data_IF_258900575047
#
_entry.id   IF_258900575047
#
_cell.length_a   1.000
_cell.length_b   1.000
_cell.length_c   1.000
_cell.angle_alpha   90.00
_cell.angle_beta   90.00
_cell.angle_gamma   90.00
#
_symmetry.space_group_name_H-M   'P 1'
#
loop_
_entity.id
_entity.type
_entity.pdbx_description
1 polymer ?
#
# COMPACT_ATOMS: atom_id res chain seq x y z
N UNK A 1 1.21 -22.02 -53.50
CA UNK A 1 0.19 -21.18 -54.33
C UNK A 1 -0.89 -21.39 -53.44
N UNK A 2 -1.33 -20.41 -52.44
CA UNK A 2 -2.35 -20.01 -52.62
C UNK A 2 -3.46 -20.14 -52.02
N UNK A 3 -4.61 -19.40 -51.41
CA UNK A 3 -4.76 -18.28 -50.68
C UNK A 3 -5.91 -18.86 -49.66
N UNK A 4 -6.16 -18.40 -48.23
CA UNK A 4 -6.63 -17.12 -47.92
C UNK A 4 -8.06 -17.04 -47.91
N UNK A 5 -9.02 -17.01 -47.12
CA UNK A 5 -9.24 -16.21 -45.77
C UNK A 5 -10.69 -16.32 -44.97
N UNK A 6 -10.52 -16.19 -43.64
CA UNK A 6 -11.84 -15.64 -43.09
C UNK A 6 -13.24 -16.04 -43.06
N UNK A 7 -14.48 -15.92 -42.18
CA UNK A 7 -14.12 -15.20 -40.72
C UNK A 7 -15.41 -16.38 -39.56
N UNK A 8 -15.35 -16.05 -38.74
CA UNK A 8 -16.04 -15.92 -37.69
C UNK A 8 -17.73 -16.40 -37.83
N UNK A 9 -17.85 -17.74 -37.11
CA UNK A 9 -19.67 -17.89 -36.74
C UNK A 9 -20.26 -18.02 -35.19
N UNK A 10 -20.64 -16.97 -34.98
CA UNK A 10 -21.45 -16.51 -33.20
C UNK A 10 -22.38 -17.70 -33.10
N UNK A 11 -22.73 -18.02 -32.21
CA UNK A 11 -23.50 -19.37 -31.77
C UNK A 11 -24.77 -18.47 -31.36
N UNK A 12 -26.17 -19.00 -31.87
CA UNK A 12 -27.65 -18.46 -31.69
C UNK A 12 -27.88 -19.24 -30.46
N UNK A 13 -28.33 -19.20 -29.39
CA UNK A 13 -29.16 -20.17 -28.29
C UNK A 13 -30.30 -19.74 -28.76
N UNK A 14 -31.26 -20.23 -29.42
CA UNK A 14 -32.67 -20.70 -29.39
C UNK A 14 -33.36 -20.95 -28.27
N UNK A 15 -34.44 -20.55 -27.67
CA UNK A 15 -35.29 -20.35 -26.27
C UNK A 15 -35.90 -21.87 -26.96
N UNK A 16 -35.99 -22.76 -26.50
CA UNK A 16 -37.23 -23.98 -25.93
C UNK A 16 -36.73 -24.66 -24.66
N UNK A 17 -37.05 -24.44 -23.65
CA UNK A 17 -37.74 -25.32 -22.32
C UNK A 17 -38.23 -24.27 -21.09
N UNK A 18 -39.12 -23.89 -20.94
CA UNK A 18 -39.87 -23.02 -20.26
C UNK A 18 -41.07 -23.84 -20.03
N UNK A 19 -41.64 -24.43 -19.24
CA UNK A 19 -43.42 -24.82 -18.61
C UNK A 19 -42.99 -24.94 -17.29
N UNK A 20 -44.15 -24.16 -16.86
CA UNK A 20 -44.63 -24.47 -15.35
C UNK A 20 -43.48 -22.89 -14.51
N UNK A 21 -44.33 -21.89 -14.46
CA UNK A 21 -44.95 -20.99 -13.01
C UNK A 21 -45.40 -19.84 -13.26
N UNK A 22 -46.70 -19.39 -12.25
CA UNK A 22 -47.99 -18.88 -12.35
C UNK A 22 -47.72 -17.47 -12.65
N UNK A 23 -48.85 -17.29 -12.88
CA UNK A 23 -49.09 -15.35 -13.16
C UNK A 23 -49.07 -14.73 -12.33
N UNK A 24 -48.14 -13.98 -11.65
CA UNK A 24 -48.19 -12.59 -10.79
C UNK A 24 -46.48 -12.00 -10.91
N UNK A 25 -46.77 -11.80 -12.25
CA UNK A 25 -44.92 -10.70 -12.31
C UNK A 25 -45.28 -9.95 -13.86
N UNK A 26 -46.44 -9.12 -13.84
CA UNK A 26 -46.23 -8.28 -15.16
C UNK A 26 -46.57 -7.27 -15.00
N UNK A 27 -46.06 -6.45 -13.63
CA UNK A 27 -46.97 -4.74 -13.75
C UNK A 27 -45.53 -3.97 -12.97
N UNK A 28 -43.68 -4.70 -13.07
CA UNK A 28 -43.20 -3.30 -12.63
C UNK A 28 -42.13 -3.28 -13.53
N UNK A 29 -42.29 -3.10 -14.55
CA UNK A 29 -41.44 -2.55 -15.89
C UNK A 29 -41.07 -1.40 -16.66
N UNK A 30 -42.24 -0.88 -16.18
CA UNK A 30 -42.56 0.67 -17.62
C UNK A 30 -42.20 1.73 -16.79
N UNK A 31 -41.65 1.77 -14.77
CA UNK A 31 -42.00 2.84 -14.84
C UNK A 31 -39.89 3.32 -13.90
N UNK A 32 -39.57 2.27 -14.38
CA UNK A 32 -37.91 1.97 -13.63
C UNK A 32 -37.13 2.76 -14.86
N UNK A 33 -37.47 2.42 -15.86
CA UNK A 33 -36.20 2.26 -17.02
C UNK A 33 -36.52 4.39 -17.82
N UNK A 34 -37.09 5.22 -16.85
CA UNK A 34 -37.15 6.39 -17.19
C UNK A 34 -36.28 7.10 -16.39
N UNK A 35 -36.14 6.40 -15.33
CA UNK A 35 -34.92 7.55 -14.39
C UNK A 35 -33.93 6.95 -14.42
N UNK A 36 -33.56 5.71 -14.99
CA UNK A 36 -32.34 5.12 -14.52
C UNK A 36 -31.47 5.85 -15.44
N UNK A 37 -31.92 6.30 -16.88
CA UNK A 37 -31.17 7.11 -18.53
C UNK A 37 -30.84 8.40 -18.10
N UNK A 38 -31.46 8.91 -17.01
CA UNK A 38 -30.87 10.12 -16.68
C UNK A 38 -29.85 10.55 -15.72
N UNK A 39 -29.86 9.56 -15.00
CA UNK A 39 -28.82 8.92 -13.66
C UNK A 39 -27.42 8.26 -14.39
N UNK A 40 -27.61 7.79 -15.48
CA UNK A 40 -26.61 7.34 -15.86
C UNK A 40 -25.83 7.90 -17.07
N UNK A 41 -26.56 9.24 -17.58
CA UNK A 41 -26.32 10.08 -18.30
C UNK A 41 -25.40 10.81 -17.99
N UNK A 42 -25.99 11.21 -16.48
CA UNK A 42 -24.73 12.31 -15.61
C UNK A 42 -23.58 11.82 -14.98
N UNK A 43 -23.44 10.30 -14.90
CA UNK A 43 -22.19 9.60 -14.60
C UNK A 43 -21.61 9.45 -15.92
N UNK A 44 -21.82 9.27 -17.11
CA UNK A 44 -21.01 9.03 -17.86
C UNK A 44 -20.43 10.24 -18.43
N UNK A 45 -21.08 11.86 -18.55
CA UNK A 45 -20.23 12.62 -18.85
C UNK A 45 -19.42 13.17 -17.96
N UNK A 46 -18.93 12.72 -16.72
CA UNK A 46 -18.05 13.16 -15.51
C UNK A 46 -17.02 11.97 -15.46
N UNK A 47 -17.11 10.61 -16.05
CA UNK A 47 -15.90 9.84 -16.05
C UNK A 47 -15.05 9.64 -17.12
N UNK A 48 -14.51 10.93 -17.05
CA UNK A 48 -12.87 10.82 -17.85
C UNK A 48 -12.21 10.49 -16.79
N UNK A 49 -11.97 9.68 -16.09
CA UNK A 49 -11.53 8.69 -15.47
C UNK A 49 -11.74 6.53 -15.75
N UNK A 50 -11.41 6.72 -17.19
CA UNK A 50 -11.32 5.80 -18.03
C UNK A 50 -10.33 4.97 -16.94
N UNK A 51 -10.59 3.56 -16.42
CA UNK A 51 -9.45 3.00 -16.08
C UNK A 51 -9.79 1.92 -16.83
N UNK A 52 -8.76 2.11 -17.72
CA UNK A 52 -8.29 1.68 -19.16
C UNK A 52 -7.53 0.37 -18.26
N UNK A 53 -8.08 -1.05 -17.44
CA UNK A 53 -7.81 -1.41 -16.45
C UNK A 53 -7.07 -2.92 -17.58
N UNK A 54 -6.48 -2.76 -18.62
CA UNK A 54 -5.85 -4.02 -20.08
C UNK A 54 -4.22 -3.89 -19.78
N UNK A 55 -3.51 -2.62 -19.89
CA UNK A 55 -2.16 -2.85 -19.61
C UNK A 55 -1.52 -2.67 -18.09
N UNK A 56 -2.08 -2.19 -17.31
CA UNK A 56 -1.59 -2.19 -15.76
C UNK A 56 -1.40 -3.36 -15.23
N UNK A 57 -1.85 -4.84 -15.79
CA UNK A 57 -2.08 -5.50 -14.92
C UNK A 57 -1.17 -7.30 -15.43
N UNK A 58 -0.53 -7.51 -16.22
CA UNK A 58 0.78 -8.43 -15.93
C UNK A 58 1.86 -8.46 -15.46
N UNK A 59 2.68 -7.38 -15.39
CA UNK A 59 4.15 -6.90 -14.69
C UNK A 59 3.68 -6.98 -13.38
N UNK A 60 3.13 -7.29 -12.69
CA UNK A 60 2.92 -6.48 -11.27
C UNK A 60 2.55 -7.68 -9.91
N UNK A 61 2.94 -8.74 -10.81
CA UNK A 61 2.46 -10.00 -9.96
C UNK A 61 3.69 -10.21 -8.66
N UNK A 62 3.21 -10.50 -7.38
CA UNK A 62 3.75 -10.76 -6.83
C UNK A 62 3.92 -12.31 -6.53
N UNK A 63 5.23 -12.62 -6.56
CA UNK A 63 5.25 -13.87 -6.20
C UNK A 63 4.20 -15.35 -5.54
N UNK A 64 3.62 -14.89 -3.81
CA UNK A 64 2.68 -15.49 -3.32
C UNK A 64 0.84 -15.44 -4.27
N UNK A 65 0.92 -14.74 -5.15
CA UNK A 65 -0.95 -14.66 -5.20
C UNK A 65 -0.80 -15.62 -6.53
N UNK A 66 -0.06 -15.90 -7.52
CA UNK A 66 -0.18 -16.92 -8.94
C UNK A 66 0.83 -18.08 -8.53
N UNK A 67 1.12 -18.27 -7.66
CA UNK A 67 1.92 -19.45 -7.44
C UNK A 67 0.89 -20.37 -6.66
N UNK A 68 1.29 -21.82 -6.95
CA UNK A 68 0.35 -23.24 -6.72
C UNK A 68 1.18 -23.08 -5.18
N UNK A 69 -0.07 -24.17 -4.12
CA UNK A 69 0.30 -24.62 -2.64
C UNK A 69 1.92 -24.92 -3.05
N UNK A 70 1.43 -26.36 -4.22
CA UNK A 70 2.95 -27.01 -4.50
C UNK A 70 4.31 -26.44 -4.47
N UNK A 71 3.94 -24.80 -5.19
CA UNK A 71 5.35 -24.56 -5.37
C UNK A 71 6.09 -23.70 -4.00
N UNK A 72 4.89 -23.11 -3.34
CA UNK A 72 5.14 -22.65 -2.26
C UNK A 72 6.02 -24.16 -1.23
N UNK A 73 5.13 -24.92 -1.06
CA UNK A 73 5.82 -25.96 -0.58
C UNK A 73 7.18 -26.07 -1.05
N UNK A 74 7.38 -26.28 -2.43
CA UNK A 74 9.06 -26.45 -2.93
C UNK A 74 10.05 -25.24 -2.24
N UNK A 75 9.44 -24.61 -2.44
CA UNK A 75 10.24 -23.30 -1.52
C UNK A 75 10.73 -23.46 -0.44
N UNK A 76 9.79 -23.91 0.72
CA UNK A 76 10.77 -24.13 1.94
C UNK A 76 11.26 -24.98 2.50
N UNK A 77 11.40 -26.04 1.38
CA UNK A 77 11.94 -27.03 1.32
C UNK A 77 13.95 -26.29 1.28
N UNK A 78 14.41 -25.11 1.02
CA UNK A 78 14.94 -24.88 0.87
C UNK A 78 15.48 -22.93 0.83
N UNK A 79 14.47 -22.31 1.34
CA UNK A 79 14.00 -21.10 1.75
C UNK A 79 13.65 -20.85 2.80
N UNK A 80 13.73 -19.98 3.58
CA UNK A 80 12.74 -19.51 4.85
C UNK A 80 12.85 -18.05 4.85
N UNK A 81 12.57 -17.14 4.04
CA UNK A 81 12.44 -15.81 4.12
C UNK A 81 11.36 -15.30 3.14
N UNK A 82 10.54 -14.59 3.85
CA UNK A 82 9.35 -14.38 3.63
C UNK A 82 9.10 -12.34 3.93
N UNK A 83 8.91 -11.67 2.68
CA UNK A 83 8.40 -10.20 2.71
C UNK A 83 7.01 -10.17 3.29
N UNK A 84 6.82 -9.23 3.77
CA UNK A 84 5.52 -8.96 4.30
C UNK A 84 5.24 -7.31 3.87
N UNK A 85 4.59 -7.05 3.41
CA UNK A 85 4.31 -5.47 2.83
C UNK A 85 3.05 -5.16 3.53
N UNK A 86 3.43 -4.05 4.05
CA UNK A 86 2.11 -3.52 5.17
C UNK A 86 2.38 -1.51 4.43
N UNK A 87 1.29 -1.54 3.88
CA UNK A 87 0.55 -0.18 3.65
C UNK A 87 -0.75 0.29 4.46
N UNK A 88 -1.00 1.48 4.29
CA UNK A 88 -2.06 2.26 4.38
C UNK A 88 -3.16 2.94 3.54
N UNK A 89 -4.20 3.30 3.88
CA UNK A 89 -5.53 3.78 3.06
C UNK A 89 -5.56 5.09 3.98
N UNK A 90 -5.07 6.29 3.32
CA UNK A 90 -4.99 7.84 4.16
C UNK A 90 -4.75 8.74 3.45
N UNK A 91 -5.08 9.86 3.70
CA UNK A 91 -4.88 11.22 3.61
C UNK A 91 -3.31 11.36 3.47
N UNK A 92 -2.82 11.94 2.01
CA UNK A 92 -1.46 12.01 1.88
C UNK A 92 -1.25 13.55 0.76
N UNK A 93 -1.63 14.60 1.74
CA UNK A 93 -1.96 16.01 1.30
C UNK A 93 -3.46 15.72 -0.10
N UNK A 94 -3.62 16.67 -0.70
CA UNK A 94 -4.58 17.32 -1.36
C UNK A 94 -4.52 16.45 -3.01
N UNK A 95 -3.29 16.65 -3.15
CA UNK A 95 -2.78 16.36 -4.69
C UNK A 95 -2.34 14.60 -4.59
N UNK A 96 -2.31 13.89 -3.38
CA UNK A 96 -1.75 12.37 -4.24
C UNK A 96 -2.82 11.45 -3.54
N UNK A 97 -2.92 10.20 -3.87
CA UNK A 97 -4.02 8.83 -3.82
C UNK A 97 -3.40 8.99 -2.48
N UNK A 98 -4.72 8.01 -2.00
CA UNK A 98 -5.05 7.77 -0.39
C UNK A 98 -4.22 6.46 -0.47
N UNK A 99 -3.35 5.41 -1.50
CA UNK A 99 -2.65 4.47 -1.44
C UNK A 99 -1.23 4.82 -1.83
N UNK A 100 -0.79 5.98 -1.45
CA UNK A 100 0.48 6.20 -1.53
C UNK A 100 1.99 5.12 -0.92
N UNK A 101 1.06 5.31 0.64
CA UNK A 101 1.48 3.78 1.33
C UNK A 101 1.55 2.37 0.64
N UNK A 102 0.83 1.96 0.45
CA UNK A 102 0.54 0.62 -0.54
C UNK A 102 1.37 0.53 -1.98
N UNK A 103 1.25 1.56 -2.33
CA UNK A 103 1.68 1.77 -4.48
C UNK A 103 3.43 1.61 -4.18
N UNK A 104 3.85 2.69 -3.17
CA UNK A 104 5.19 2.81 -2.79
C UNK A 104 6.00 0.97 -2.52
N UNK A 105 5.92 0.78 -1.29
CA UNK A 105 6.31 -0.40 -1.20
C UNK A 105 6.11 -1.83 -2.19
N UNK A 106 4.95 -1.97 -2.50
CA UNK A 106 5.05 -2.87 -3.79
C UNK A 106 5.46 -2.67 -4.70
N UNK A 107 5.40 -1.58 -5.13
CA UNK A 107 6.48 -1.11 -6.45
C UNK A 107 7.99 -1.95 -6.07
N UNK A 108 8.82 -1.35 -4.98
CA UNK A 108 9.79 -1.90 -4.42
C UNK A 108 9.82 -3.40 -4.06
N UNK A 109 9.10 -4.05 -3.60
CA UNK A 109 8.94 -5.30 -3.77
C UNK A 109 8.87 -6.15 -5.03
N UNK A 110 8.17 -5.35 -6.42
CA UNK A 110 8.38 -5.60 -7.59
C UNK A 110 9.90 -5.76 -7.83
N UNK A 111 10.70 -4.49 -7.80
CA UNK A 111 12.45 -4.80 -7.96
C UNK A 111 12.69 -5.88 -7.53
N UNK A 112 12.74 -6.22 -6.41
CA UNK A 112 13.31 -6.88 -5.46
C UNK A 112 13.53 -8.59 -5.46
N UNK A 113 11.70 -8.71 -6.08
CA UNK A 113 11.71 -10.27 -6.42
C UNK A 113 12.70 -10.63 -7.45
N UNK A 114 12.25 -9.72 -8.30
CA UNK A 114 12.78 -10.07 -9.59
C UNK A 114 14.40 -10.61 -9.54
N UNK A 115 15.14 -9.95 -8.63
CA UNK A 115 16.71 -10.21 -7.89
C UNK A 115 16.64 -11.20 -6.99
N UNK A 116 15.91 -11.86 -6.08
CA UNK A 116 15.71 -12.50 -4.96
C UNK A 116 14.81 -13.57 -4.92
N UNK A 117 14.93 -14.73 -4.23
CA UNK A 117 14.27 -15.55 -3.74
C UNK A 117 13.36 -15.51 -2.72
N UNK A 118 12.94 -14.11 -2.24
CA UNK A 118 12.47 -14.18 -1.23
C UNK A 118 10.56 -14.37 -1.09
N UNK A 119 9.89 -14.75 -0.71
CA UNK A 119 8.94 -15.23 -0.97
C UNK A 119 7.96 -13.56 -0.18
N UNK A 120 7.12 -13.36 -1.46
CA UNK A 120 6.66 -11.87 -0.87
C UNK A 120 5.07 -11.90 -0.97
N UNK A 121 4.60 -11.56 0.32
CA UNK A 121 2.83 -11.88 0.12
C UNK A 121 2.27 -10.57 0.01
N UNK A 122 0.57 -10.41 -0.21
CA UNK A 122 -0.10 -9.82 -0.44
C UNK A 122 -0.03 -8.38 0.38
N UNK A 123 0.20 -7.23 -0.42
CA UNK A 123 0.25 -5.94 0.51
C UNK A 123 -1.26 -6.29 1.77
N UNK A 124 -1.09 -5.65 2.40
CA UNK A 124 -1.90 -4.90 3.79
C UNK A 124 -2.56 -3.70 2.96
N UNK A 125 -3.87 -3.73 2.77
CA UNK A 125 -3.44 -2.02 2.10
C UNK A 125 -4.49 -0.88 3.30
N UNK A 126 -4.42 -1.70 4.16
CA UNK A 126 -5.21 -1.08 5.54
C UNK A 126 -4.03 -0.88 6.74
N UNK A 127 -3.68 0.23 7.12
CA UNK A 127 -2.93 0.55 8.50
C UNK A 127 -3.40 0.96 9.74
N UNK A 128 -2.92 1.36 10.57
CA UNK A 128 -3.54 2.16 11.27
C UNK A 128 -2.86 3.51 11.63
N UNK A 129 -4.06 4.09 11.06
CA UNK A 129 -4.26 5.62 10.77
C UNK A 129 -4.93 6.27 11.66
N UNK A 130 -4.87 6.39 13.16
CA UNK A 130 -6.11 6.96 13.89
C UNK A 130 -5.56 8.27 13.56
N UNK A 131 -4.53 9.00 13.63
CA UNK A 131 -4.44 10.41 13.52
C UNK A 131 -4.86 11.14 12.39
N UNK A 132 -5.14 10.25 11.13
CA UNK A 132 -5.77 10.65 9.84
C UNK A 132 -7.16 10.55 9.26
N UNK A 133 -8.13 9.72 10.41
CA UNK A 133 -8.96 9.28 10.00
C UNK A 133 -10.32 10.36 10.25
N UNK A 134 -9.73 11.80 10.44
CA UNK A 134 -10.92 13.14 10.02
C UNK A 134 -10.80 13.29 8.40
N UNK A 135 -9.59 12.78 7.48
CA UNK A 135 -9.56 13.11 6.10
C UNK A 135 -10.52 11.92 5.52
N UNK A 136 -11.85 12.70 4.50
CA UNK A 136 -12.35 11.65 4.11
C UNK A 136 -11.74 10.93 2.90
N UNK A 137 -11.96 9.47 3.15
CA UNK A 137 -11.30 7.69 2.68
C UNK A 137 -10.70 7.21 2.93
N UNK A 138 -9.80 7.61 4.27
CA UNK A 138 -8.89 7.55 5.17
C UNK A 138 -10.10 6.13 6.42
N UNK A 139 -8.72 4.77 5.91
CA UNK A 139 -10.08 3.86 6.65
C UNK A 139 -8.43 3.39 7.66
N UNK A 140 -8.68 3.27 9.00
CA UNK A 140 -7.98 2.83 10.44
C UNK A 140 -8.64 1.57 10.36
N UNK A 141 -7.44 0.79 10.58
CA UNK A 141 -7.72 -0.42 11.92
C UNK A 141 -6.72 0.35 13.51
N UNK A 142 -7.18 -0.04 14.21
CA UNK A 142 -6.67 -0.12 15.24
C UNK A 142 -5.10 -0.47 15.88
N UNK A 143 -4.46 0.12 16.18
CA UNK A 143 -2.82 -0.66 16.32
C UNK A 143 -2.95 -1.82 17.00
N UNK A 144 -3.51 -2.44 17.90
CA UNK A 144 -4.05 -3.90 18.42
C UNK A 144 -4.55 -4.79 17.54
N UNK A 145 -5.41 -4.26 16.37
CA UNK A 145 -5.92 -5.23 15.12
C UNK A 145 -5.13 -5.27 14.26
N UNK A 146 -4.03 -4.47 13.90
CA UNK A 146 -3.02 -4.48 13.04
C UNK A 146 -2.13 -5.79 13.67
N UNK A 147 -1.60 -5.28 15.27
CA UNK A 147 -0.60 -6.19 15.64
C UNK A 147 -1.11 -7.55 15.22
N UNK A 148 -2.54 -7.84 15.78
CA UNK A 148 -3.32 -9.23 15.50
C UNK A 148 -3.49 -9.53 14.09
N UNK A 149 -3.39 -8.92 13.10
CA UNK A 149 -3.22 -10.10 12.04
C UNK A 149 -2.32 -9.61 11.40
N UNK A 150 -1.05 -9.20 11.74
CA UNK A 150 0.19 -9.45 11.39
C UNK A 150 1.01 -10.56 11.78
N UNK A 151 0.41 -10.51 13.35
CA UNK A 151 0.72 -12.12 14.26
C UNK A 151 -0.07 -12.87 13.78
N UNK A 152 -1.52 -13.37 12.71
CA UNK A 152 -1.59 -14.52 12.54
C UNK A 152 -1.38 -15.37 10.74
N UNK A 153 -0.70 -13.41 10.52
CA UNK A 153 0.25 -14.27 9.19
C UNK A 153 1.33 -14.59 9.54
N UNK A 154 1.80 -13.79 9.70
CA UNK A 154 3.28 -14.65 10.65
C UNK A 154 3.83 -15.88 11.10
N UNK A 155 2.59 -15.69 12.19
CA UNK A 155 2.19 -17.46 12.89
C UNK A 155 1.79 -18.76 11.62
N UNK A 156 1.26 -18.69 10.92
CA UNK A 156 0.69 -18.82 9.20
C UNK A 156 2.18 -18.99 8.79
N UNK A 157 3.15 -18.35 8.31
CA UNK A 157 4.45 -18.54 7.29
C UNK A 157 5.40 -19.27 8.51
N UNK A 158 5.61 -19.14 9.92
CA UNK A 158 5.63 -20.04 10.52
C UNK A 158 5.69 -21.47 10.61
N UNK A 159 4.62 -21.61 10.53
CA UNK A 159 4.05 -23.27 10.10
C UNK A 159 4.36 -24.04 9.10
N UNK A 160 4.54 -23.08 8.32
CA UNK A 160 4.90 -23.73 6.87
C UNK A 160 6.47 -23.37 6.42
N UNK A 161 7.34 -23.25 7.42
CA UNK A 161 9.41 -22.82 7.27
C UNK A 161 9.82 -21.78 7.27
N UNK A 162 9.15 -20.68 7.13
CA UNK A 162 9.41 -19.42 7.41
C UNK A 162 9.86 -19.06 8.43
N UNK A 163 11.34 -18.35 8.81
CA UNK A 163 11.99 -18.45 9.99
C UNK A 163 12.71 -16.69 9.50
N UNK A 164 12.73 -16.22 8.61
CA UNK A 164 13.11 -14.38 8.22
C UNK A 164 12.10 -14.13 7.47
N UNK A 165 11.56 -12.19 8.48
CA UNK A 165 10.71 -12.25 8.09
C UNK A 165 11.11 -10.61 7.62
N UNK A 166 11.16 -10.46 6.73
CA UNK A 166 11.00 -8.37 6.35
C UNK A 166 9.70 -8.09 6.04
N UNK A 167 9.71 -7.02 7.24
CA UNK A 167 8.62 -6.09 7.02
C UNK A 167 9.06 -4.84 6.22
N UNK A 168 8.00 -4.75 4.99
CA UNK A 168 8.14 -3.66 3.76
C UNK A 168 7.55 -2.64 4.42
N UNK A 169 7.69 -1.51 4.89
CA UNK A 169 6.54 -1.06 5.50
C UNK A 169 6.29 0.47 4.79
N UNK A 170 4.58 0.79 4.34
CA UNK A 170 4.75 2.11 3.49
C UNK A 170 4.66 3.24 4.51
N UNK A 171 3.82 2.70 5.98
CA UNK A 171 3.18 3.72 6.54
C UNK A 171 4.18 3.97 8.15
N UNK A 172 4.51 5.01 8.53
CA UNK A 172 4.53 5.08 9.82
C UNK A 172 3.35 4.92 11.25
N UNK A 173 2.25 5.13 11.02
CA UNK A 173 1.44 4.51 11.92
C UNK A 173 1.89 3.21 12.28
N UNK A 174 2.33 2.33 11.53
CA UNK A 174 2.01 1.00 11.38
C UNK A 174 3.40 0.30 12.48
N UNK A 175 4.39 1.63 12.61
CA UNK A 175 5.24 0.88 13.53
C UNK A 175 4.91 0.12 14.91
N UNK A 176 4.47 0.65 15.37
CA UNK A 176 4.05 0.40 17.25
C UNK A 176 3.54 -1.27 17.01
N UNK A 177 2.55 -1.45 15.76
CA UNK A 177 2.54 -3.08 15.86
C UNK A 177 3.57 -3.91 15.60
N UNK A 178 4.16 -3.44 14.16
CA UNK A 178 5.32 -4.30 13.61
C UNK A 178 6.70 -4.52 14.61
N UNK A 179 6.97 -3.41 15.42
CA UNK A 179 8.22 -3.27 16.57
C UNK A 179 7.37 -4.52 17.18
N UNK A 180 6.44 -4.64 18.02
CA UNK A 180 5.90 -5.41 18.56
C UNK A 180 5.86 -7.21 18.18
N UNK A 181 5.51 -7.23 16.98
CA UNK A 181 5.59 -8.54 16.27
C UNK A 181 7.32 -8.88 15.48
N UNK A 182 7.86 -8.11 15.39
CA UNK A 182 9.58 -8.24 14.92
C UNK A 182 10.26 -8.57 16.01
N UNK A 183 9.64 -7.53 17.24
CA UNK A 183 10.51 -7.99 18.67
C UNK A 183 10.25 -10.01 19.47
N UNK A 184 8.74 -9.90 19.16
CA UNK A 184 8.81 -11.48 19.00
C UNK A 184 9.18 -12.27 18.31
N UNK A 185 9.37 -12.06 17.39
CA UNK A 185 9.87 -12.83 16.58
C UNK A 185 11.49 -13.26 16.62
N UNK A 186 12.31 -11.90 16.83
CA UNK A 186 13.49 -11.88 17.34
C UNK A 186 13.70 -12.41 18.42
N UNK A 187 12.79 -12.56 19.51
CA UNK A 187 12.80 -13.45 20.64
C UNK A 187 12.79 -14.86 21.29
N UNK A 188 12.19 -15.41 19.92
CA UNK A 188 12.05 -16.66 19.48
C UNK A 188 12.86 -17.75 18.90
N UNK A 189 13.95 -17.00 18.35
CA UNK A 189 15.06 -17.60 17.77
C UNK A 189 14.72 -17.35 16.04
N UNK A 190 13.98 -16.34 16.22
CA UNK A 190 13.65 -16.03 14.44
C UNK A 190 14.31 -15.05 13.97
N UNK A 191 14.14 -14.19 12.62
CA UNK A 191 14.62 -12.58 12.29
C UNK A 191 13.33 -12.14 11.46
N UNK A 192 13.33 -10.69 12.40
CA UNK A 192 11.92 -9.86 11.83
C UNK A 192 13.13 -8.48 11.71
N UNK A 193 12.89 -8.11 10.77
CA UNK A 193 13.66 -6.79 10.63
C UNK A 193 12.16 -5.72 9.70
N UNK A 194 12.40 -4.52 10.17
CA UNK A 194 11.53 -3.58 9.48
C UNK A 194 12.02 -2.47 8.99
N UNK A 195 11.64 -2.62 7.53
CA UNK A 195 12.17 -1.40 6.64
C UNK A 195 11.13 -0.70 6.37
N UNK A 196 11.55 0.75 7.07
CA UNK A 196 10.71 1.69 6.57
C UNK A 196 11.32 2.69 5.21
N UNK A 197 10.67 2.75 3.88
CA UNK A 197 11.62 2.80 3.09
C UNK A 197 11.68 4.62 3.32
N UNK A 198 11.10 5.25 3.45
CA UNK A 198 11.28 7.11 3.57
C UNK A 198 12.40 6.92 4.82
N UNK A 199 12.24 6.36 5.71
CA UNK A 199 13.26 6.70 6.78
C UNK A 199 14.63 6.27 5.96
N UNK A 200 14.99 4.86 5.09
CA UNK A 200 15.82 4.40 4.27
C UNK A 200 16.23 5.45 3.13
N UNK A 201 15.23 6.50 2.56
CA UNK A 201 15.79 6.97 1.41
C UNK A 201 16.63 8.37 1.98
N UNK A 202 16.03 8.98 3.27
CA UNK A 202 16.44 9.95 4.05
C UNK A 202 18.44 9.72 4.26
N UNK A 203 18.34 8.23 4.73
CA UNK A 203 19.80 7.86 5.15
C UNK A 203 20.75 7.75 4.08
N UNK A 204 19.92 7.15 3.17
CA UNK A 204 20.97 6.62 1.67
C UNK A 204 21.38 8.23 0.91
N UNK A 205 20.28 9.33 1.24
CA UNK A 205 20.29 10.81 0.63
C UNK A 205 19.55 11.14 1.33
N UNK A 206 20.41 12.88 1.97
CA UNK A 206 19.72 13.37 3.15
C UNK A 206 19.06 14.41 2.29
N UNK A 207 18.92 14.29 1.00
CA UNK A 207 17.90 15.04 -0.05
C UNK A 207 16.64 14.38 -0.31
N UNK A 208 16.60 13.64 0.18
CA UNK A 208 15.77 12.39 -0.26
C UNK A 208 14.61 12.80 1.06
N UNK A 209 15.19 13.06 2.26
CA UNK A 209 14.46 12.79 3.66
C UNK A 209 12.72 14.06 3.34
N UNK A 210 11.69 13.51 3.36
CA UNK A 210 10.96 13.94 3.60
C UNK A 210 9.86 14.15 5.00
N UNK A 211 8.27 14.77 4.46
CA UNK A 211 7.16 14.68 5.49
C UNK A 211 6.11 13.69 5.01
N UNK A 212 4.96 13.62 5.80
CA UNK A 212 3.83 12.60 5.28
C UNK A 212 3.38 13.98 4.02
N UNK A 213 2.92 13.33 2.88
CA UNK A 213 1.91 13.99 1.68
C UNK A 213 3.45 14.83 0.99
N UNK A 214 4.81 14.80 1.62
CA UNK A 214 5.52 15.75 0.93
C UNK A 214 6.46 15.72 -0.32
N UNK A 215 7.26 15.98 -1.12
CA UNK A 215 7.72 16.15 -1.67
C UNK A 215 8.22 14.38 -1.95
N UNK A 216 8.78 13.85 -0.94
CA UNK A 216 9.51 12.45 -1.22
C UNK A 216 8.53 11.54 -1.53
N UNK A 217 7.45 11.07 -0.83
CA UNK A 217 6.46 10.23 -1.58
C UNK A 217 5.54 10.50 -2.48
N UNK A 218 5.15 12.24 -2.96
CA UNK A 218 4.86 12.64 -4.00
C UNK A 218 6.10 12.25 -5.26
N UNK A 219 7.40 12.28 -5.38
CA UNK A 219 7.93 12.03 -6.16
C UNK A 219 8.50 10.76 -6.50
N UNK A 220 7.69 9.28 -5.75
CA UNK A 220 7.84 7.99 -5.08
C UNK A 220 6.55 7.84 -6.52
N UNK A 221 5.80 8.60 -6.03
CA UNK A 221 4.30 8.54 -6.67
C UNK A 221 3.99 9.15 -8.34
N UNK A 222 5.34 9.85 -8.42
CA UNK A 222 5.22 10.46 -10.06
C UNK A 222 6.25 9.11 -10.62
N UNK A 223 6.68 8.76 -10.18
CA UNK A 223 7.39 7.47 -10.58
C UNK A 223 6.70 6.01 -10.59
N UNK A 224 5.90 6.06 -10.04
CA UNK A 224 4.87 4.71 -9.98
C UNK A 224 3.64 5.14 -10.84
N UNK A 225 3.02 5.96 -10.79
CA UNK A 225 1.90 6.29 -10.78
C UNK A 225 1.21 7.99 -11.18
N UNK A 226 1.84 8.77 -12.12
CA UNK A 226 1.78 10.00 -12.57
C UNK A 226 0.45 10.48 -12.92
N UNK A 227 -0.37 9.68 -13.19
CA UNK A 227 -1.79 10.17 -13.29
C UNK A 227 -2.66 10.11 -12.14
N UNK A 228 -1.86 9.16 -11.04
CA UNK A 228 -2.67 9.23 -9.85
C UNK A 228 -2.23 10.44 -9.36
N UNK A 229 -1.38 11.45 -9.31
CA UNK A 229 -1.27 12.42 -8.48
C UNK A 229 -1.37 13.87 -9.44
N UNK A 230 -2.40 14.67 -8.64
CA UNK A 230 -3.21 15.70 -8.77
C UNK A 230 -2.14 17.34 -8.38
N UNK A 231 -1.22 16.96 -8.87
CA UNK A 231 -0.18 18.13 -9.07
C UNK A 231 -0.52 19.44 -9.05
N UNK A 232 -1.86 20.02 -9.45
CA UNK A 232 -2.32 21.26 -9.99
C UNK A 232 -3.01 21.48 -8.31
N UNK A 233 -3.18 20.68 -7.17
CA UNK A 233 -3.74 20.64 -6.32
C UNK A 233 -2.86 21.46 -5.12
N UNK A 234 -1.29 20.61 -5.22
CA UNK A 234 -0.46 21.36 -4.46
C UNK A 234 -0.34 22.48 -4.33
N UNK A 235 -0.51 23.15 -2.81
CA UNK A 235 -0.45 24.19 -2.15
C UNK A 235 -0.04 24.20 -0.58
N UNK A 236 0.67 25.01 0.47
CA UNK A 236 1.15 25.51 1.27
C UNK A 236 0.41 24.29 2.17
N UNK A 237 0.95 23.88 3.71
CA UNK A 237 0.19 23.53 4.26
C UNK A 237 -0.25 24.55 5.46
N UNK A 238 -1.52 24.61 6.03
CA UNK A 238 -1.23 25.34 7.94
C UNK A 238 -1.19 24.81 8.73
N UNK A 239 -0.70 24.44 9.99
CA UNK A 239 -0.47 23.94 10.89
C UNK A 239 -1.36 25.08 11.66
N UNK A 240 -2.27 24.73 12.35
CA UNK A 240 -2.93 25.26 13.88
C UNK A 240 -2.45 25.18 14.74
N UNK A 241 -1.52 26.50 15.48
CA UNK A 241 -1.16 26.52 17.05
C UNK A 241 -2.13 26.30 17.64
N UNK A 242 -1.93 25.57 18.92
CA UNK A 242 -2.33 25.15 20.16
C UNK A 242 -2.37 26.15 20.98
N UNK A 243 -1.92 27.51 21.06
CA UNK A 243 -2.01 28.36 21.89
C UNK A 243 -0.91 29.72 21.00
N UNK A 244 -1.04 30.83 21.90
CA UNK A 244 0.06 31.71 21.36
C UNK A 244 1.17 31.21 21.76
N UNK A 245 1.50 30.33 22.58
CA UNK A 245 2.61 30.15 23.23
C UNK A 245 2.99 28.96 22.92
N UNK A 246 2.20 27.68 22.00
CA UNK A 246 2.38 26.30 21.92
C UNK A 246 2.01 26.38 20.40
N UNK A 247 3.33 25.74 19.33
CA UNK A 247 3.35 25.47 18.33
C UNK A 247 3.13 24.49 17.81
N UNK A 248 2.23 23.92 16.70
CA UNK A 248 2.34 22.51 16.34
C UNK A 248 3.17 22.53 14.96
N UNK A 249 4.12 21.37 15.32
CA UNK A 249 5.41 21.14 14.70
C UNK A 249 5.46 19.99 13.33
N UNK A 250 3.87 19.63 13.74
CA UNK A 250 4.10 18.05 12.92
C UNK A 250 2.74 16.81 13.58
N UNK A 251 2.65 15.82 13.47
CA UNK A 251 1.27 15.13 13.10
C UNK A 251 1.51 14.63 14.84
N UNK A 252 2.42 14.63 15.63
CA UNK A 252 2.63 14.03 16.42
C UNK A 252 3.55 15.01 17.88
N UNK A 253 4.14 16.28 17.38
CA UNK A 253 4.56 16.90 17.78
C UNK A 253 4.15 18.58 17.89
N UNK A 254 4.64 19.18 19.67
CA UNK A 254 4.60 20.30 19.57
C UNK A 254 5.83 21.41 20.31
N UNK A 255 5.92 22.47 19.79
CA UNK A 255 6.64 23.07 20.59
C UNK A 255 6.75 23.93 21.83
N UNK A 256 7.45 23.97 22.49
CA UNK A 256 7.15 24.66 23.93
C UNK A 256 8.38 25.23 24.70
N UNK A 257 8.91 26.70 24.45
CA UNK A 257 9.46 27.18 25.03
C UNK A 257 10.65 26.89 24.36
N UNK A 258 11.13 26.27 23.01
CA UNK A 258 12.05 25.67 22.31
C UNK A 258 12.19 24.11 22.56
N UNK A 259 11.33 23.64 23.57
CA UNK A 259 11.82 22.12 23.76
C UNK A 259 10.30 21.36 22.86
N UNK A 260 10.96 19.93 22.06
CA UNK A 260 9.57 19.20 21.46
C UNK A 260 8.81 18.68 22.24
N UNK A 261 7.86 18.60 22.60
CA UNK A 261 7.12 17.76 22.95
C UNK A 261 5.99 17.00 22.13
N UNK A 262 5.97 15.43 22.80
CA UNK A 262 4.60 14.69 22.07
C UNK A 262 3.92 15.13 22.25
N UNK A 263 2.57 15.13 21.09
CA UNK A 263 1.33 14.92 21.22
C UNK A 263 0.41 14.84 20.75
N UNK A 264 0.19 13.58 20.91
CA UNK A 264 -1.08 13.02 19.56
C UNK A 264 -2.41 14.02 19.07
N UNK A 265 -2.68 13.86 18.38
CA UNK A 265 -3.84 14.59 17.99
C UNK A 265 -4.55 14.17 17.03
N UNK A 266 -5.73 14.33 16.58
CA UNK A 266 -6.68 14.25 15.50
C UNK A 266 -6.05 15.64 14.50
N UNK A 267 -5.46 15.04 12.95
CA UNK A 267 -4.75 16.31 12.17
C UNK A 267 -5.41 16.42 11.27
N UNK A 268 -6.67 16.35 11.29
CA UNK A 268 -7.99 17.15 10.64
C UNK A 268 -8.27 18.53 11.34
N UNK A 269 -8.02 18.06 12.69
CA UNK A 269 -8.45 19.38 13.57
C UNK A 269 -7.44 20.98 13.25
N UNK A 270 -5.89 20.30 12.89
CA UNK A 270 -5.21 21.13 13.23
C UNK A 270 -4.50 21.41 11.75
N UNK A 271 -4.47 20.47 10.68
CA UNK A 271 -4.05 20.54 9.24
C UNK A 271 -4.95 20.74 8.04
N UNK A 272 -5.08 21.83 7.18
CA UNK A 272 -5.98 21.80 6.30
C UNK A 272 -6.28 20.87 5.14
N UNK A 273 -5.06 20.38 4.71
CA UNK A 273 -4.83 19.86 3.35
C UNK A 273 -4.19 18.34 3.51
N UNK A 274 -3.71 17.97 4.72
CA UNK A 274 -2.94 16.76 4.88
C UNK A 274 -1.97 16.80 4.79
N UNK A 275 -0.72 17.16 4.15
CA UNK A 275 0.27 17.09 3.71
C UNK A 275 1.11 17.37 5.41
N UNK A 276 2.45 17.11 5.68
CA UNK A 276 3.51 18.10 6.62
C UNK A 276 4.78 17.54 6.42
N UNK A 277 5.73 18.14 6.37
CA UNK A 277 6.86 18.24 6.46
C UNK A 277 7.93 19.80 5.48
N UNK A 278 8.70 19.41 5.51
CA UNK A 278 9.87 20.61 5.23
C UNK A 278 10.33 20.39 3.43
N UNK A 279 9.62 19.34 3.07
CA UNK A 279 9.87 19.05 1.85
C UNK A 279 8.45 19.19 0.22
N UNK A 280 8.21 20.62 0.40
CA UNK A 280 7.05 20.94 -0.57
C UNK A 280 6.73 20.16 -1.52
N UNK A 281 5.38 19.64 -1.87
CA UNK A 281 4.99 17.84 -2.52
C UNK A 281 5.31 18.99 -3.84
N UNK A 282 5.34 20.17 -4.46
CA UNK A 282 5.42 20.37 -6.00
C UNK A 282 7.25 20.99 -5.96
N UNK A 283 8.36 20.35 -5.11
CA UNK A 283 9.58 20.52 -5.80
C UNK A 283 9.90 19.08 -6.56
N UNK A 284 8.93 18.20 -5.75
CA UNK A 284 8.73 16.57 -6.22
C UNK A 284 8.65 16.30 -7.85
N UNK A 285 9.78 15.50 -8.68
CA UNK A 285 10.13 14.85 -9.57
C UNK A 285 9.62 12.98 -9.84
N UNK A 286 9.44 12.86 -10.80
CA UNK A 286 9.68 11.26 -11.39
C UNK A 286 11.26 11.08 -11.19
N UNK A 287 12.21 11.91 -11.36
CA UNK A 287 13.26 11.40 -11.79
C UNK A 287 14.14 11.14 -10.14
N UNK A 288 13.67 11.75 -9.90
CA UNK A 288 14.00 12.08 -7.63
C UNK A 288 13.25 10.69 -7.61
N UNK A 289 11.86 10.30 -7.71
CA UNK A 289 11.47 8.81 -7.39
C UNK A 289 11.83 7.78 -7.91
N UNK A 290 12.29 7.99 -9.41
CA UNK A 290 13.32 6.75 -9.92
C UNK A 290 13.89 6.33 -8.84
N UNK A 291 15.45 7.17 -9.20
CA UNK A 291 16.32 6.65 -8.50
C UNK A 291 16.25 6.77 -6.48
N UNK A 292 15.66 7.30 -6.38
CA UNK A 292 15.56 6.94 -4.61
C UNK A 292 14.94 5.35 -4.66
N UNK A 293 13.82 4.86 -5.55
CA UNK A 293 13.43 3.70 -5.48
C UNK A 293 13.97 2.60 -5.67
N UNK A 294 15.12 3.14 -7.10
CA UNK A 294 15.94 2.00 -7.47
C UNK A 294 17.11 2.29 -6.51
N UNK A 295 17.40 3.13 -5.70
CA UNK A 295 18.75 2.94 -4.70
C UNK A 295 18.15 2.13 -3.44
N UNK A 296 17.23 2.20 -2.72
CA UNK A 296 16.06 1.53 -1.89
C UNK A 296 16.23 0.03 -2.26
N UNK A 297 15.85 -0.57 -3.17
CA UNK A 297 15.67 -1.31 -3.84
C UNK A 297 16.93 -2.60 -3.81
N UNK A 298 18.17 -1.83 -4.49
CA UNK A 298 19.51 -2.31 -4.40
C UNK A 298 19.79 -2.55 -2.73
N UNK A 299 19.79 -1.52 -2.14
CA UNK A 299 19.94 -1.96 -0.62
C UNK A 299 18.88 -2.95 0.20
N UNK A 300 17.75 -2.82 0.07
CA UNK A 300 17.11 -4.07 0.36
C UNK A 300 17.67 -5.43 -0.54
N UNK A 301 17.76 -5.79 -1.57
CA UNK A 301 18.60 -6.70 -2.20
C UNK A 301 19.62 -7.35 -1.37
N UNK A 302 20.41 -6.47 -1.23
CA UNK A 302 21.90 -6.74 -0.10
C UNK A 302 21.77 -6.97 0.48
N UNK A 303 20.60 -6.72 1.59
CA UNK A 303 20.12 -7.26 2.85
C UNK A 303 19.26 -8.59 2.68
N UNK A 304 18.33 -8.72 2.15
CA UNK A 304 18.06 -10.10 1.59
C UNK A 304 19.38 -11.09 1.65
N UNK A 305 19.97 -11.16 0.89
CA UNK A 305 21.51 -11.71 0.80
C UNK A 305 21.67 -12.32 2.16
N UNK A 306 22.25 -10.57 2.90
CA UNK A 306 23.08 -10.90 4.16
C UNK A 306 22.24 -11.35 5.04
N UNK A 307 21.13 -11.46 5.53
CA UNK A 307 19.94 -11.76 6.19
C UNK A 307 20.19 -13.55 6.51
N UNK A 308 20.16 -13.86 4.65
CA UNK A 308 20.45 -15.89 4.60
C UNK A 308 21.73 -16.11 5.57
N UNK A 309 22.68 -15.29 6.20
CA UNK A 309 24.23 -15.65 6.41
C UNK A 309 23.71 -15.63 8.38
N UNK A 310 22.90 -15.13 8.54
CA UNK A 310 22.48 -15.06 10.08
C UNK A 310 22.19 -16.41 10.95
N UNK A 311 22.58 -16.53 11.74
CA UNK A 311 22.43 -18.42 12.52
C UNK A 311 21.22 -17.73 13.20
N UNK A 312 20.39 -18.55 12.52
CA UNK A 312 18.65 -18.42 13.80
C UNK A 312 18.60 -19.22 14.78
N UNK A 313 18.24 -19.14 16.38
CA UNK A 313 18.06 -19.78 17.23
C UNK A 313 17.29 -20.81 16.82
N UNK A 314 17.23 -21.68 18.34
CA UNK A 314 16.66 -23.28 18.20
C UNK A 314 14.87 -22.71 17.87
N UNK A 315 14.21 -23.18 16.96
CA UNK A 315 12.62 -23.52 16.69
C UNK A 315 11.85 -23.51 17.61
N UNK A 316 11.75 -22.52 18.58
CA UNK A 316 10.79 -22.48 19.59
C UNK A 316 9.54 -23.65 19.06
N UNK A 317 8.75 -24.45 19.23
CA UNK A 317 7.30 -24.53 18.68
C UNK A 317 6.47 -23.44 19.73
N UNK A 318 5.66 -23.05 19.14
CA UNK A 318 4.70 -22.33 19.04
C UNK A 318 3.24 -23.16 20.34
N UNK A 319 4.09 -22.91 21.58
CA UNK A 319 2.98 -23.46 22.58
C UNK A 319 1.16 -22.78 22.45
#
# INVERSE_FOLDING_TARGET
MSGACSSTAAFKITSRFIRFLPHSFLYYTASCARKEAAIVNRVEKNSRIAYTNQEIRRDLLMFSIETSWLDVQAYFKTNDSVMIITGSLECHGVHNPLGADTFVPEALAQRIEKQTEILVLPALPYGSCDYLRGFPGTVSLSTETLRRVLQEIVDSMRAHGARRFLFLNGHGGNLPALEQVALKLNSQGDLGIIANWWQMAKEIDPAWGGGHGGGEETAAMLAICPQAVHFERCRESTLKPLSENITTTGFKTVQFKGVTLTMPQPIAAICDNGWTGPDHPATASASWGEAMLEAISQLLIQLIDELKHIPLGEAHEVR
#
